data_IF_549776657672
#
_entry.id   IF_549776657672
#
_cell.length_a   1.000
_cell.length_b   1.000
_cell.length_c   1.000
_cell.angle_alpha   90.00
_cell.angle_beta   90.00
_cell.angle_gamma   90.00
#
_symmetry.space_group_name_H-M   'P 1'
#
loop_
_entity.id
_entity.type
_entity.pdbx_description
1 polymer ?
#
# COMPACT_ATOMS: atom_id res chain seq x y z
N UNK A 1 22.13 -62.60 -28.05
CA UNK A 1 21.14 -63.09 -26.96
C UNK A 1 20.49 -62.04 -25.79
N UNK A 2 19.28 -62.23 -25.79
CA UNK A 2 18.35 -61.20 -25.05
C UNK A 2 18.96 -61.26 -23.53
N UNK A 3 18.85 -60.00 -22.81
CA UNK A 3 18.12 -59.73 -21.21
C UNK A 3 18.29 -58.39 -21.13
N UNK A 4 16.93 -57.39 -20.95
CA UNK A 4 16.99 -56.36 -20.13
C UNK A 4 16.11 -57.19 -19.15
N UNK A 5 15.33 -55.92 -18.08
CA UNK A 5 15.81 -55.05 -16.97
C UNK A 5 16.33 -54.98 -16.12
N UNK A 6 16.46 -53.57 -15.64
CA UNK A 6 15.72 -53.26 -14.39
C UNK A 6 15.95 -51.62 -14.09
N UNK A 7 14.61 -50.99 -13.63
CA UNK A 7 13.93 -49.64 -13.58
C UNK A 7 14.96 -48.91 -11.96
N UNK A 8 15.36 -47.35 -12.43
CA UNK A 8 15.12 -46.77 -10.85
C UNK A 8 14.88 -45.49 -12.22
N UNK A 9 14.04 -45.29 -12.12
CA UNK A 9 13.22 -43.68 -12.61
C UNK A 9 13.79 -42.78 -10.84
N UNK A 10 14.49 -42.04 -11.10
CA UNK A 10 14.45 -41.04 -10.35
C UNK A 10 13.94 -39.91 -10.73
N UNK A 11 12.59 -39.97 -10.69
CA UNK A 11 11.73 -38.39 -10.93
C UNK A 11 12.33 -37.28 -9.83
N UNK A 12 13.01 -36.22 -10.56
CA UNK A 12 13.21 -35.27 -9.52
C UNK A 12 12.83 -33.86 -10.33
N UNK A 13 11.75 -33.95 -9.95
CA UNK A 13 10.30 -33.10 -10.15
C UNK A 13 11.09 -31.89 -9.29
N UNK A 14 11.60 -31.10 -9.87
CA UNK A 14 11.94 -29.72 -9.69
C UNK A 14 10.51 -28.73 -9.46
N UNK A 15 9.84 -28.91 -8.14
CA UNK A 15 9.16 -27.97 -7.50
C UNK A 15 8.69 -26.75 -7.82
N UNK A 16 7.80 -26.01 -8.42
CA UNK A 16 7.71 -24.38 -8.92
C UNK A 16 8.26 -23.83 -7.69
N UNK A 17 9.11 -22.98 -8.25
CA UNK A 17 9.31 -21.99 -6.88
C UNK A 17 8.37 -21.02 -6.59
N UNK A 18 7.30 -21.77 -6.09
CA UNK A 18 6.11 -20.82 -5.30
C UNK A 18 7.01 -19.82 -4.58
N UNK A 19 7.95 -18.92 -5.16
CA UNK A 19 7.97 -17.57 -4.23
C UNK A 19 7.32 -17.61 -3.00
N UNK A 20 7.62 -17.69 -2.19
CA UNK A 20 7.18 -17.84 -1.10
C UNK A 20 7.30 -16.26 -0.89
N UNK A 21 6.44 -15.46 -1.09
CA UNK A 21 6.40 -13.96 -0.78
C UNK A 21 6.26 -13.98 0.44
N UNK A 22 7.41 -13.36 1.26
CA UNK A 22 7.94 -13.33 2.05
C UNK A 22 6.82 -12.01 2.40
N UNK A 23 5.97 -11.95 3.83
CA UNK A 23 4.79 -11.21 4.36
C UNK A 23 5.18 -10.08 4.17
N UNK A 24 5.12 -8.98 2.70
CA UNK A 24 5.60 -7.98 2.62
C UNK A 24 4.91 -6.99 3.48
N UNK A 25 5.65 -6.35 4.37
CA UNK A 25 4.84 -5.43 5.22
C UNK A 25 4.15 -4.35 4.22
N UNK A 26 3.07 -4.33 4.32
CA UNK A 26 2.24 -2.73 3.58
C UNK A 26 2.75 -1.52 4.52
N UNK A 27 3.67 -1.46 3.09
CA UNK A 27 4.22 0.22 2.80
C UNK A 27 3.86 1.81 3.38
N UNK A 28 2.08 1.42 3.10
CA UNK A 28 1.61 2.24 3.42
C UNK A 28 1.19 2.74 4.94
N UNK A 29 1.46 1.66 5.83
CA UNK A 29 0.97 1.60 7.58
C UNK A 29 1.78 2.87 7.73
N UNK A 30 1.37 3.76 8.39
CA UNK A 30 1.58 4.58 8.81
C UNK A 30 1.16 6.09 8.78
N UNK A 31 1.77 7.26 9.45
CA UNK A 31 1.33 8.49 9.20
C UNK A 31 1.58 9.56 8.10
N UNK A 32 1.16 10.03 7.49
CA UNK A 32 2.10 10.84 6.19
C UNK A 32 1.10 12.24 6.28
N UNK A 33 1.87 12.80 5.61
CA UNK A 33 1.22 14.31 5.18
C UNK A 33 2.30 14.69 3.88
N UNK A 34 1.97 15.54 2.97
CA UNK A 34 2.34 16.30 1.99
C UNK A 34 3.26 17.32 2.20
N UNK A 35 3.42 17.52 3.23
CA UNK A 35 4.91 18.66 3.78
C UNK A 35 5.14 18.01 5.35
N UNK A 36 6.50 18.61 5.36
CA UNK A 36 6.54 18.21 6.62
C UNK A 36 6.29 18.80 7.98
N UNK A 37 6.20 19.99 7.84
CA UNK A 37 5.05 20.94 8.86
C UNK A 37 3.96 20.44 9.50
N UNK A 38 3.55 19.40 8.44
CA UNK A 38 2.06 18.69 8.02
C UNK A 38 1.77 17.28 8.88
N UNK A 39 3.16 17.10 9.09
CA UNK A 39 3.76 15.56 10.50
C UNK A 39 3.46 15.96 11.74
N UNK A 40 2.95 17.69 12.17
CA UNK A 40 2.58 17.59 13.15
C UNK A 40 0.93 17.41 13.02
N UNK A 41 0.07 17.68 12.64
CA UNK A 41 -0.98 16.84 12.45
C UNK A 41 -1.07 16.04 11.08
N UNK A 42 -0.91 15.01 11.09
CA UNK A 42 -0.97 13.75 9.82
C UNK A 42 -2.17 14.27 8.92
N UNK A 43 -1.84 13.98 7.66
CA UNK A 43 -3.23 14.35 6.44
C UNK A 43 -4.13 12.84 6.31
N UNK A 44 -3.03 12.26 6.50
CA UNK A 44 -3.55 10.41 6.50
C UNK A 44 -2.91 9.76 7.58
N UNK A 45 -3.36 8.59 7.90
CA UNK A 45 -2.99 7.62 8.92
C UNK A 45 -3.65 6.36 8.86
N UNK A 46 -3.09 5.34 8.17
CA UNK A 46 -3.07 4.53 8.22
C UNK A 46 -2.64 3.30 9.11
N UNK A 47 -3.84 1.98 9.75
CA UNK A 47 -3.25 1.22 10.30
C UNK A 47 -4.16 -0.06 9.72
N UNK A 48 -3.62 -1.10 10.30
CA UNK A 48 -3.48 -2.64 9.95
C UNK A 48 -5.01 -3.00 9.38
N UNK A 49 -6.24 -2.40 10.01
CA UNK A 49 -7.47 -2.86 9.82
C UNK A 49 -8.38 -1.31 9.47
N UNK A 50 -7.88 0.04 10.01
CA UNK A 50 -8.78 1.40 9.71
C UNK A 50 -7.78 2.27 9.31
N UNK A 51 -8.22 3.48 8.95
CA UNK A 51 -7.42 5.17 8.36
C UNK A 51 -8.65 6.33 8.71
N UNK A 52 -7.65 7.05 8.64
CA UNK A 52 -8.09 8.77 9.24
C UNK A 52 -7.34 9.70 8.23
N UNK A 53 -8.82 10.07 7.39
CA UNK A 53 -8.58 11.00 6.33
C UNK A 53 -8.74 12.62 7.27
N UNK A 54 -7.67 13.63 7.57
CA UNK A 54 -7.65 15.05 7.63
C UNK A 54 -7.63 16.13 6.78
N UNK A 55 -7.22 15.65 5.50
CA UNK A 55 -7.06 17.22 4.69
C UNK A 55 -7.77 16.09 2.88
N UNK A 56 -8.79 16.90 2.31
CA UNK A 56 -8.83 16.73 0.71
C UNK A 56 -7.49 17.02 0.02
N UNK A 57 -8.48 16.59 -1.28
CA UNK A 57 -7.16 16.74 -2.03
C UNK A 57 -6.78 18.53 -2.84
N UNK A 58 -7.39 19.05 -2.20
CA UNK A 58 -6.85 20.37 -2.30
C UNK A 58 -6.89 21.14 -1.55
N UNK A 59 -6.39 20.45 -0.28
CA UNK A 59 -6.33 20.61 1.55
C UNK A 59 -6.80 21.32 1.92
N UNK A 60 -8.21 20.98 1.94
CA UNK A 60 -9.32 21.51 2.68
C UNK A 60 -9.09 20.66 3.70
N UNK A 61 -9.65 20.97 5.64
CA UNK A 61 -9.62 20.50 6.34
C UNK A 61 -11.06 19.32 6.49
N UNK A 62 -10.70 18.08 6.94
CA UNK A 62 -11.79 17.48 6.75
C UNK A 62 -11.53 16.39 7.86
N UNK A 63 -12.31 15.43 8.13
CA UNK A 63 -12.26 14.36 9.54
C UNK A 63 -13.20 13.09 9.06
N UNK A 64 -12.65 12.29 8.02
CA UNK A 64 -13.10 10.95 7.74
C UNK A 64 -12.45 9.86 8.81
N UNK A 65 -13.08 8.98 9.39
CA UNK A 65 -12.65 7.60 10.03
C UNK A 65 -12.89 6.53 9.55
N UNK A 66 -12.67 5.52 8.94
CA UNK A 66 -12.29 3.37 8.19
C UNK A 66 -12.30 3.49 9.15
N UNK A 67 -13.49 2.34 10.07
CA UNK A 67 -12.96 1.77 10.91
C UNK A 67 -12.87 0.31 10.43
N UNK A 68 -13.22 0.28 9.38
CA UNK A 68 -12.58 -1.14 8.27
C UNK A 68 -11.63 -0.65 6.98
N UNK A 69 -10.87 -1.23 7.06
CA UNK A 69 -9.76 -0.74 5.18
C UNK A 69 -9.41 -2.07 4.76
N UNK A 70 -8.69 -2.44 3.70
CA UNK A 70 -8.57 -3.63 3.57
C UNK A 70 -7.44 -3.12 2.28
N UNK A 71 -6.12 -3.63 2.04
CA UNK A 71 -4.94 -3.47 1.28
C UNK A 71 -4.72 -4.86 0.52
N UNK A 72 -4.73 -4.67 -1.14
CA UNK A 72 -4.21 -4.86 -2.11
C UNK A 72 -2.96 -4.44 -2.24
N UNK A 73 -1.82 -5.25 -2.08
CA UNK A 73 -0.20 -4.76 -2.24
C UNK A 73 -0.15 -5.83 -3.98
N UNK A 74 0.81 -4.50 -4.45
CA UNK A 74 1.13 -5.31 -5.68
C UNK A 74 2.90 -4.23 -5.88
N UNK A 75 3.89 -5.15 -6.98
CA UNK A 75 5.12 -4.46 -6.72
C UNK A 75 5.13 -2.87 -6.85
N UNK A 76 5.38 -2.27 -6.15
CA UNK A 76 5.72 -0.73 -5.97
C UNK A 76 4.35 0.02 -5.97
N UNK A 77 3.02 -0.70 -5.66
CA UNK A 77 1.69 -0.03 -4.94
C UNK A 77 0.74 -0.39 -4.49
N UNK A 78 0.09 0.31 -3.27
CA UNK A 78 -0.87 -0.14 -2.59
C UNK A 78 -2.31 0.41 -2.87
N UNK A 79 -3.27 -0.57 -2.79
CA UNK A 79 -4.47 0.13 -2.70
C UNK A 79 -5.02 -0.22 -1.89
N UNK A 80 -5.46 1.06 -0.69
CA UNK A 80 -6.04 0.78 0.16
C UNK A 80 -8.05 0.63 -0.31
N UNK A 81 -8.60 0.03 0.51
CA UNK A 81 -9.84 -0.21 -0.02
C UNK A 81 -10.66 0.10 0.96
N UNK A 82 -11.25 1.41 0.93
CA UNK A 82 -11.93 2.44 2.45
C UNK A 82 -13.40 1.29 2.98
N UNK A 83 -14.18 0.80 2.05
CA UNK A 83 -15.51 0.47 2.28
C UNK A 83 -16.65 1.32 2.18
N UNK A 84 -16.39 2.82 2.35
CA UNK A 84 -17.44 3.34 1.99
C UNK A 84 -16.66 5.10 1.38
N UNK A 85 -17.20 5.89 0.89
CA UNK A 85 -16.73 7.02 0.24
C UNK A 85 -15.82 7.94 0.90
N UNK A 86 -14.77 8.13 0.20
CA UNK A 86 -14.03 8.80 0.78
C UNK A 86 -13.81 10.53 0.44
N UNK A 87 -13.15 11.78 0.77
CA UNK A 87 -13.21 12.73 0.18
C UNK A 87 -12.51 13.81 -0.41
N UNK A 88 -11.29 12.69 -0.32
CA UNK A 88 -10.06 13.05 -1.69
C UNK A 88 -10.58 12.84 -3.37
N UNK A 89 -11.60 14.36 -3.40
CA UNK A 89 -12.03 14.38 -4.64
C UNK A 89 -11.36 13.99 -5.51
N UNK A 90 -11.11 13.74 -7.61
CA UNK A 90 -10.23 13.23 -8.08
C UNK A 90 -9.70 11.69 -8.08
N UNK A 91 -9.84 11.11 -6.92
CA UNK A 91 -9.43 9.77 -7.40
C UNK A 91 -10.32 9.24 -8.42
N UNK A 92 -9.58 7.95 -9.13
CA UNK A 92 -10.22 6.90 -9.98
C UNK A 92 -11.55 6.35 -9.30
N UNK A 93 -11.50 6.01 -7.93
CA UNK A 93 -12.12 5.19 -7.46
C UNK A 93 -12.23 5.78 -6.50
N UNK A 94 -14.15 5.79 -5.63
CA UNK A 94 -14.47 7.10 -4.76
C UNK A 94 -14.69 5.66 -3.71
N UNK A 95 -14.41 4.69 -3.60
CA UNK A 95 -13.99 3.79 -2.41
C UNK A 95 -12.50 3.44 -2.10
N UNK A 96 -11.92 3.91 -2.73
CA UNK A 96 -10.48 2.99 -2.70
C UNK A 96 -9.19 4.35 -3.31
N UNK A 97 -8.03 4.07 -2.43
CA UNK A 97 -6.78 5.00 -2.81
C UNK A 97 -6.10 3.81 -3.30
N UNK A 98 -5.27 4.19 -4.12
CA UNK A 98 -4.46 4.14 -5.19
C UNK A 98 -3.08 5.02 -5.12
N UNK A 99 -2.40 4.46 -4.14
CA UNK A 99 -1.18 4.63 -4.04
C UNK A 99 0.49 3.87 -4.90
N UNK A 100 1.45 4.74 -5.35
CA UNK A 100 2.03 4.20 -5.73
C UNK A 100 3.55 4.53 -4.83
N UNK A 101 4.37 3.59 -4.31
CA UNK A 101 5.37 3.46 -3.27
C UNK A 101 6.89 3.52 -3.81
N UNK A 102 7.39 4.72 -4.07
CA UNK A 102 8.58 4.78 -4.91
C UNK A 102 9.78 4.56 -4.27
N UNK A 103 9.66 4.88 -2.51
CA UNK A 103 10.31 4.64 -1.73
C UNK A 103 9.47 4.17 0.18
N UNK A 104 9.93 3.91 1.06
CA UNK A 104 9.09 3.49 2.54
C UNK A 104 8.97 4.87 3.28
N UNK A 105 9.70 5.85 2.45
CA UNK A 105 9.47 6.96 3.05
C UNK A 105 8.59 8.04 2.04
N UNK A 106 8.03 7.93 0.78
CA UNK A 106 7.50 7.99 -0.33
C UNK A 106 6.29 7.20 -0.70
N UNK A 107 5.32 8.36 -0.94
CA UNK A 107 3.59 7.84 -1.69
C UNK A 107 3.42 8.51 -2.39
N UNK A 108 2.83 8.43 -3.94
CA UNK A 108 2.30 8.79 -4.65
C UNK A 108 1.10 8.58 -4.88
N UNK A 109 -0.04 9.44 -4.70
CA UNK A 109 -1.59 8.87 -4.31
C UNK A 109 -1.80 9.16 -5.89
N UNK A 110 -2.45 8.57 -6.87
CA UNK A 110 -2.92 8.45 -8.22
C UNK A 110 -4.27 9.12 -8.02
N UNK A 111 -4.11 10.29 -9.07
CA UNK A 111 -5.73 10.86 -9.21
C UNK A 111 -6.22 10.65 -10.90
N UNK A 112 -7.55 11.03 -10.78
CA UNK A 112 -7.68 11.01 -12.67
C UNK A 112 -6.66 12.27 -13.18
N UNK A 113 -6.51 11.82 -14.35
CA UNK A 113 -6.19 12.64 -15.49
C UNK A 113 -4.95 12.62 -15.00
N UNK A 114 -3.94 11.74 -14.58
CA UNK A 114 -2.97 11.70 -14.94
C UNK A 114 -2.12 12.32 -13.69
N UNK A 115 -3.12 13.03 -12.91
CA UNK A 115 -2.67 13.64 -12.11
C UNK A 115 -2.27 13.24 -10.42
N UNK A 116 -1.17 13.43 -9.57
CA UNK A 116 -0.73 13.14 -8.42
C UNK A 116 -0.76 13.68 -7.34
N UNK A 117 -0.60 13.55 -6.17
CA UNK A 117 -0.53 13.88 -4.77
C UNK A 117 0.96 13.08 -4.18
N UNK A 118 1.88 13.64 -4.12
CA UNK A 118 2.66 13.11 -2.84
C UNK A 118 3.01 13.56 -1.61
N UNK A 119 2.95 12.35 -0.80
CA UNK A 119 3.01 12.20 0.15
C UNK A 119 4.42 11.48 1.14
N UNK A 120 4.70 12.37 2.20
CA UNK A 120 6.22 11.83 3.48
C UNK A 120 5.61 11.44 4.30
N UNK A 121 6.01 10.38 4.81
CA UNK A 121 6.03 9.67 5.89
C UNK A 121 6.51 10.50 7.16
N UNK A 122 5.19 10.49 8.00
CA UNK A 122 5.63 11.27 9.47
C UNK A 122 6.27 10.42 10.48
N UNK A 123 8.06 10.57 10.18
CA UNK A 123 8.55 10.13 11.00
C UNK A 123 7.92 10.88 12.63
N UNK A 124 7.75 10.31 13.55
CA UNK A 124 8.24 10.67 15.05
C UNK A 124 9.59 11.62 15.07
N UNK A 125 9.71 12.73 15.39
CA UNK A 125 11.19 13.29 15.80
C UNK A 125 11.82 12.33 16.77
N UNK A 126 12.52 11.89 16.61
CA UNK A 126 13.53 11.51 17.75
C UNK A 126 13.92 12.32 18.10
N UNK A 127 13.70 13.21 19.17
CA UNK A 127 13.84 14.32 19.98
C UNK A 127 15.20 13.23 20.69
N UNK A 128 16.42 13.69 20.56
CA UNK A 128 17.59 13.28 21.34
C UNK A 128 17.45 13.90 22.96
#
# INVERSE_FOLDING_TARGET
MLHLPSLAACVLVTCIAGAARADVPNPLLGDWARTRTGCVRPELSFAAVTAVIRLDADGTPVLFRYPTVTYRLSDGSVTADMGRRHPLARTPDKFALHFVISAPEHAVLQLRNGKTLSYTRCTPDKHP
#
